data_IF_219931006361
#
_entry.id   IF_219931006361
#
_cell.length_a   1.000
_cell.length_b   1.000
_cell.length_c   1.000
_cell.angle_alpha   90.00
_cell.angle_beta   90.00
_cell.angle_gamma   90.00
#
_symmetry.space_group_name_H-M   'P 1'
#
loop_
_entity.id
_entity.type
_entity.pdbx_description
1 polymer ?
#
# COMPACT_ATOMS: atom_id res chain seq x y z
N UNK A 1 -15.52 -17.69 -44.25
CA UNK A 1 -15.74 -18.74 -43.59
C UNK A 1 -14.60 -18.70 -42.67
N UNK A 2 -15.08 -19.22 -41.60
CA UNK A 2 -14.97 -19.27 -40.08
C UNK A 2 -14.88 -18.30 -39.07
N UNK A 3 -16.58 -17.62 -39.12
CA UNK A 3 -16.75 -17.72 -37.87
C UNK A 3 -17.78 -18.78 -37.19
N UNK A 4 -17.55 -19.01 -35.45
CA UNK A 4 -18.32 -20.06 -34.97
C UNK A 4 -17.41 -21.01 -34.18
N UNK A 5 -16.32 -20.79 -33.37
CA UNK A 5 -15.87 -22.24 -32.72
C UNK A 5 -16.56 -21.30 -30.96
N UNK A 6 -17.26 -20.71 -30.51
CA UNK A 6 -16.85 -20.50 -29.31
C UNK A 6 -18.27 -20.70 -28.36
N UNK A 7 -19.08 -21.69 -28.30
CA UNK A 7 -20.22 -22.08 -27.34
C UNK A 7 -20.15 -23.63 -27.11
N UNK A 8 -20.38 -23.99 -25.97
CA UNK A 8 -20.40 -25.71 -25.35
C UNK A 8 -19.53 -25.76 -24.84
N UNK A 9 -19.66 -25.62 -23.83
CA UNK A 9 -19.43 -26.77 -22.09
C UNK A 9 -19.70 -26.24 -21.26
N UNK A 10 -21.61 -25.91 -21.08
CA UNK A 10 -22.04 -25.75 -19.73
C UNK A 10 -22.21 -27.37 -19.44
N UNK A 11 -22.38 -27.63 -18.15
CA UNK A 11 -22.66 -28.99 -17.46
C UNK A 11 -21.44 -30.14 -17.07
N UNK A 12 -20.99 -30.42 -15.56
CA UNK A 12 -21.06 -30.91 -14.97
C UNK A 12 -20.09 -30.98 -13.89
N UNK A 13 -20.39 -30.64 -12.74
CA UNK A 13 -19.60 -30.78 -11.85
C UNK A 13 -19.86 -32.66 -11.39
N UNK A 14 -18.65 -33.25 -10.89
CA UNK A 14 -18.45 -34.43 -10.73
C UNK A 14 -19.12 -34.10 -9.08
N UNK A 15 -20.03 -34.82 -8.45
CA UNK A 15 -20.66 -35.14 -7.38
C UNK A 15 -19.64 -35.86 -6.60
N UNK A 16 -18.67 -35.41 -5.65
CA UNK A 16 -17.88 -36.15 -4.38
C UNK A 16 -18.99 -36.45 -3.01
N UNK A 17 -19.18 -37.57 -3.42
CA UNK A 17 -19.98 -38.11 -1.84
C UNK A 17 -19.50 -39.10 -0.86
N UNK A 18 -19.04 -39.28 -0.34
CA UNK A 18 -19.35 -40.15 0.64
C UNK A 18 -17.45 -40.37 1.32
N UNK A 19 -17.41 -39.54 2.41
CA UNK A 19 -16.54 -40.08 3.88
C UNK A 19 -17.81 -39.57 4.33
N UNK A 20 -18.81 -40.34 5.30
CA UNK A 20 -19.46 -40.22 6.70
C UNK A 20 -18.66 -40.83 7.37
N UNK A 21 -18.16 -40.44 8.64
CA UNK A 21 -17.74 -40.53 9.37
C UNK A 21 -18.47 -40.09 10.81
N UNK A 22 -19.31 -41.08 11.11
CA UNK A 22 -20.70 -40.26 12.25
C UNK A 22 -19.71 -40.01 13.58
N UNK A 23 -19.86 -38.72 13.66
CA UNK A 23 -19.11 -38.46 15.11
C UNK A 23 -20.28 -37.12 15.81
N UNK A 24 -21.63 -37.65 16.27
CA UNK A 24 -22.80 -36.79 16.91
C UNK A 24 -22.23 -35.71 17.82
N UNK A 25 -21.86 -34.28 17.05
CA UNK A 25 -21.25 -33.20 17.83
C UNK A 25 -22.78 -32.50 18.37
N UNK A 26 -22.71 -33.03 19.64
CA UNK A 26 -23.80 -31.96 20.68
C UNK A 26 -24.09 -30.66 20.13
N UNK A 27 -24.98 -30.51 19.58
CA UNK A 27 -25.53 -28.92 19.85
C UNK A 27 -25.35 -28.27 21.47
N UNK A 28 -24.20 -27.15 21.15
CA UNK A 28 -24.24 -26.99 22.68
C UNK A 28 -23.76 -25.07 22.46
N UNK A 29 -24.67 -24.83 22.92
CA UNK A 29 -24.99 -23.01 22.96
C UNK A 29 -23.54 -22.34 22.77
N UNK A 30 -23.88 -21.38 21.77
CA UNK A 30 -22.99 -20.43 20.85
C UNK A 30 -23.31 -19.01 21.57
N UNK A 31 -22.15 -19.00 22.73
CA UNK A 31 -22.25 -17.82 23.80
C UNK A 31 -21.27 -17.47 25.04
N UNK A 32 -19.73 -18.66 24.76
CA UNK A 32 -18.81 -18.36 25.87
C UNK A 32 -17.65 -18.29 25.59
N UNK A 33 -17.12 -18.84 24.20
CA UNK A 33 -15.94 -18.82 23.77
C UNK A 33 -15.20 -18.02 23.13
N UNK A 34 -15.56 -16.81 23.25
CA UNK A 34 -14.64 -15.96 22.39
C UNK A 34 -14.26 -15.03 23.07
N UNK A 35 -13.83 -15.42 24.47
CA UNK A 35 -12.40 -15.06 25.11
C UNK A 35 -11.79 -15.54 25.58
N UNK A 36 -11.12 -16.96 24.41
CA UNK A 36 -9.80 -17.13 24.78
C UNK A 36 -9.20 -17.70 23.72
N UNK A 37 -9.34 -16.88 22.49
CA UNK A 37 -8.91 -17.03 21.45
C UNK A 37 -7.40 -16.41 21.58
N UNK A 38 -6.14 -16.68 21.36
CA UNK A 38 -4.87 -15.71 20.90
C UNK A 38 -5.33 -14.59 19.95
N UNK A 39 -4.00 -13.95 20.02
CA UNK A 39 -4.58 -12.51 19.47
C UNK A 39 -4.03 -12.83 17.61
N UNK A 40 -3.57 -14.13 17.38
CA UNK A 40 -3.09 -14.46 16.10
C UNK A 40 -4.50 -15.18 15.70
N UNK A 41 -4.71 -16.42 16.20
CA UNK A 41 -6.32 -17.00 15.83
C UNK A 41 -7.30 -15.89 15.97
N UNK A 42 -7.72 -14.88 16.32
CA UNK A 42 -8.07 -13.65 16.63
C UNK A 42 -8.01 -12.92 14.98
N UNK A 43 -6.69 -12.72 14.82
CA UNK A 43 -6.91 -12.01 13.69
C UNK A 43 -7.45 -12.96 12.42
N UNK A 44 -6.86 -14.08 12.33
CA UNK A 44 -7.15 -15.33 11.37
C UNK A 44 -8.77 -15.40 10.90
N UNK A 45 -9.82 -15.04 12.34
CA UNK A 45 -11.23 -15.25 12.34
C UNK A 45 -12.09 -13.97 11.88
N UNK A 46 -11.18 -13.04 11.71
CA UNK A 46 -12.10 -12.04 11.44
C UNK A 46 -12.23 -11.73 9.95
N UNK A 47 -13.38 -11.73 9.54
CA UNK A 47 -14.15 -11.11 8.28
C UNK A 47 -14.38 -10.05 8.04
N UNK A 48 -13.72 -8.95 8.85
CA UNK A 48 -13.45 -7.37 8.02
C UNK A 48 -12.41 -7.04 9.10
N UNK A 49 -11.10 -5.59 8.72
CA UNK A 49 -10.22 -5.86 9.16
C UNK A 49 -10.76 -4.84 10.59
N UNK A 50 -9.97 -5.37 11.82
CA UNK A 50 -10.22 -4.56 13.29
C UNK A 50 -8.81 -3.47 12.95
N UNK A 51 -9.98 -2.50 13.39
CA UNK A 51 -8.89 -1.09 14.33
C UNK A 51 -8.61 -1.30 15.28
N UNK A 52 -8.89 -2.14 16.07
CA UNK A 52 -8.82 -1.73 17.75
C UNK A 52 -7.99 -3.07 18.55
N UNK A 53 -7.15 -2.67 18.13
CA UNK A 53 -5.46 -3.97 18.76
C UNK A 53 -5.28 -2.71 19.78
N UNK A 54 -5.17 -4.12 20.62
CA UNK A 54 -4.37 -3.49 21.96
C UNK A 54 -3.10 -3.71 21.89
N UNK A 55 -1.95 -3.17 22.80
CA UNK A 55 -0.59 -3.31 22.60
C UNK A 55 -0.15 -4.84 23.05
N UNK A 56 -0.95 -5.32 23.84
CA UNK A 56 -0.78 -6.85 24.76
C UNK A 56 -1.30 -7.96 23.75
N UNK A 57 -2.06 -7.34 22.69
CA UNK A 57 -2.05 -8.22 21.05
C UNK A 57 -1.17 -8.38 20.86
N UNK A 58 -1.01 -7.07 19.75
CA UNK A 58 0.57 -6.86 19.48
C UNK A 58 1.51 -7.53 19.80
N UNK A 59 1.69 -7.06 21.08
CA UNK A 59 3.29 -8.23 21.76
C UNK A 59 2.61 -9.70 21.38
N UNK A 60 1.91 -10.18 21.59
CA UNK A 60 1.88 -11.72 21.03
C UNK A 60 1.83 -11.85 20.14
N UNK A 61 1.23 -11.41 18.73
CA UNK A 61 1.38 -11.75 17.46
C UNK A 61 2.93 -11.50 17.05
N UNK A 62 3.67 -10.04 17.52
CA UNK A 62 5.41 -10.44 17.38
C UNK A 62 5.93 -11.53 17.67
N UNK A 63 5.68 -11.89 19.37
CA UNK A 63 6.52 -12.98 19.83
C UNK A 63 6.21 -14.67 19.30
N UNK A 64 5.40 -14.29 18.13
CA UNK A 64 4.70 -15.61 17.36
C UNK A 64 5.88 -16.31 16.73
N UNK A 65 6.21 -17.10 16.91
CA UNK A 65 7.04 -18.03 16.32
C UNK A 65 7.45 -17.92 14.49
N UNK A 66 8.35 -17.25 13.97
CA UNK A 66 8.76 -16.91 12.66
C UNK A 66 7.75 -17.55 11.43
N UNK A 67 7.83 -19.20 11.62
CA UNK A 67 7.48 -20.05 10.61
C UNK A 67 6.05 -19.94 10.57
N UNK A 68 5.40 -20.34 11.86
CA UNK A 68 3.57 -19.73 12.17
C UNK A 68 3.45 -18.45 11.31
N UNK A 69 4.00 -17.39 11.93
CA UNK A 69 3.74 -15.91 11.37
C UNK A 69 3.47 -15.83 10.33
N UNK A 70 4.25 -16.04 9.33
CA UNK A 70 4.49 -16.21 8.19
C UNK A 70 3.27 -16.92 7.03
N UNK A 71 3.40 -18.37 7.92
CA UNK A 71 1.94 -18.87 7.33
C UNK A 71 0.49 -17.98 7.98
N UNK A 72 0.67 -17.55 8.91
CA UNK A 72 -0.67 -16.99 9.07
C UNK A 72 -0.74 -15.57 8.01
N UNK A 73 0.17 -15.07 8.07
CA UNK A 73 0.52 -13.55 7.27
C UNK A 73 0.12 -14.61 5.66
N UNK A 74 0.29 -15.09 5.22
CA UNK A 74 0.09 -15.99 3.92
C UNK A 74 -1.53 -16.09 3.54
N UNK A 75 -1.91 -16.69 4.74
CA UNK A 75 -3.41 -16.94 5.06
C UNK A 75 -4.42 -15.39 4.75
N UNK A 76 -3.85 -14.84 5.43
CA UNK A 76 -4.28 -13.24 5.05
C UNK A 76 -4.34 -12.54 4.18
N UNK A 77 -2.93 -12.64 3.48
CA UNK A 77 -2.92 -11.78 2.20
C UNK A 77 -3.47 -12.87 1.24
N UNK A 78 -3.64 -13.57 1.44
CA UNK A 78 -4.86 -14.12 0.10
C UNK A 78 -5.86 -14.23 0.38
N UNK A 79 -6.43 -14.10 1.76
CA UNK A 79 -7.84 -13.61 2.49
C UNK A 79 -8.38 -12.29 1.67
N UNK A 80 -7.20 -11.42 1.48
CA UNK A 80 -7.59 -9.44 1.25
C UNK A 80 -7.26 -9.66 0.16
N UNK A 81 -6.39 -10.23 -0.47
CA UNK A 81 -5.54 -10.11 -1.76
C UNK A 81 -4.79 -11.09 -2.59
N UNK A 82 -5.31 -10.39 -3.83
CA UNK A 82 -5.05 -11.38 -5.08
C UNK A 82 -3.52 -11.54 -5.00
N UNK A 83 -3.45 -13.21 -4.67
CA UNK A 83 -1.70 -13.39 -4.09
C UNK A 83 -1.06 -13.10 -5.30
N UNK A 84 -1.50 -13.56 -6.85
CA UNK A 84 -0.96 -12.89 -8.15
C UNK A 84 -0.42 -11.93 -8.44
N UNK A 85 -0.70 -10.69 -7.92
CA UNK A 85 -0.56 -9.61 -8.21
C UNK A 85 0.64 -8.78 -7.18
N UNK A 86 1.08 -8.20 -7.59
CA UNK A 86 2.13 -6.75 -6.94
C UNK A 86 1.84 -5.69 -7.45
N UNK A 87 1.71 -4.69 -6.87
CA UNK A 87 1.73 -3.31 -7.20
C UNK A 87 2.97 -2.68 -7.61
N UNK A 88 3.08 -2.41 -8.68
CA UNK A 88 4.33 -1.51 -8.94
C UNK A 88 4.83 -0.18 -9.26
N UNK A 89 5.12 0.61 -8.27
CA UNK A 89 5.76 1.97 -7.89
C UNK A 89 7.06 2.06 -8.43
N UNK A 90 7.20 3.52 -9.09
CA UNK A 90 8.92 4.18 -9.03
C UNK A 90 8.50 5.42 -8.50
N UNK A 91 9.69 6.00 -7.64
CA UNK A 91 9.59 6.51 -6.76
C UNK A 91 10.54 7.91 -7.74
N UNK A 92 10.66 8.86 -7.44
CA UNK A 92 11.41 10.37 -8.19
C UNK A 92 11.53 11.16 -6.94
N UNK A 93 12.45 11.38 -6.26
CA UNK A 93 12.98 12.40 -5.70
C UNK A 93 12.91 14.15 -6.58
N UNK A 94 11.85 14.66 -6.19
CA UNK A 94 11.68 15.80 -7.13
C UNK A 94 12.53 16.80 -6.40
N UNK A 95 13.04 17.20 -4.83
CA UNK A 95 13.58 18.28 -4.35
C UNK A 95 14.46 16.80 -3.59
N UNK A 96 15.85 17.01 -4.01
CA UNK A 96 17.21 15.93 -3.11
C UNK A 96 17.52 17.03 -1.96
N UNK A 97 18.23 16.45 -0.88
CA UNK A 97 18.84 16.77 0.40
C UNK A 97 18.69 18.29 1.03
N UNK A 98 19.27 18.91 1.69
CA UNK A 98 19.38 20.50 2.61
C UNK A 98 17.76 19.67 3.33
N UNK A 99 17.53 18.86 4.06
CA UNK A 99 16.47 18.54 4.62
C UNK A 99 16.55 19.26 6.08
N UNK A 100 16.12 19.93 6.86
CA UNK A 100 16.14 20.21 8.20
C UNK A 100 15.79 19.35 9.24
N UNK A 101 15.20 18.54 9.42
CA UNK A 101 14.99 17.16 10.34
C UNK A 101 16.48 16.76 11.01
N UNK A 102 16.34 15.86 11.63
CA UNK A 102 17.59 15.40 12.60
C UNK A 102 17.64 13.95 12.24
N UNK A 103 16.19 13.49 11.43
CA UNK A 103 16.20 11.91 11.51
C UNK A 103 17.77 11.01 11.14
N UNK A 104 18.30 10.12 12.17
CA UNK A 104 19.20 9.64 12.14
C UNK A 104 19.79 8.56 11.12
N UNK A 105 18.55 8.38 10.93
CA UNK A 105 18.65 7.45 9.57
C UNK A 105 19.19 7.65 8.21
N UNK A 106 18.43 8.83 7.98
CA UNK A 106 18.23 10.11 6.63
C UNK A 106 19.36 10.73 6.14
N UNK A 107 20.03 9.90 4.77
CA UNK A 107 21.09 10.49 4.03
C UNK A 107 20.83 11.91 3.72
N UNK A 108 19.65 12.20 3.57
CA UNK A 108 19.01 13.68 3.04
C UNK A 108 19.25 15.16 3.84
N UNK A 109 19.33 14.22 5.34
CA UNK A 109 19.32 15.33 6.40
C UNK A 109 20.53 15.87 6.42
N UNK A 110 20.38 17.67 6.64
CA UNK A 110 21.50 18.65 6.48
C UNK A 110 22.16 18.44 7.76
N UNK A 111 21.62 16.98 8.89
CA UNK A 111 22.42 17.05 9.73
C UNK A 111 23.85 16.05 9.78
N UNK A 112 23.56 15.41 8.85
CA UNK A 112 23.94 14.07 8.50
C UNK A 112 25.62 14.38 7.80
N UNK A 113 26.43 13.92 8.02
CA UNK A 113 27.48 14.35 6.75
C UNK A 113 27.48 12.39 5.72
N UNK A 114 27.02 12.82 4.70
CA UNK A 114 26.68 11.57 3.73
C UNK A 114 27.12 12.06 2.42
N UNK A 115 28.19 13.36 2.23
CA UNK A 115 28.38 13.65 0.91
C UNK A 115 26.89 14.35 -0.05
N UNK A 116 26.02 13.74 0.82
CA UNK A 116 25.17 14.33 -0.73
C UNK A 116 24.89 15.79 -0.76
N UNK A 117 24.80 15.83 -1.91
CA UNK A 117 24.43 17.44 -2.76
C UNK A 117 22.99 17.90 -2.60
N UNK A 118 22.49 19.26 -1.75
CA UNK A 118 21.18 19.47 -2.11
C UNK A 118 21.12 20.51 -3.51
N UNK A 119 19.86 19.41 -4.09
CA UNK A 119 19.84 19.85 -5.05
C UNK A 119 18.44 20.85 -5.41
N UNK A 120 17.89 21.77 -5.87
CA UNK A 120 16.48 22.64 -6.20
C UNK A 120 15.68 21.35 -7.11
N UNK A 121 14.26 22.16 -6.70
CA UNK A 121 12.99 21.40 -7.43
C UNK A 121 13.14 21.10 -9.15
N UNK A 122 13.39 19.86 -9.10
CA UNK A 122 13.08 19.83 -10.45
C UNK A 122 12.52 20.22 -11.02
N UNK A 123 12.08 20.14 -12.81
CA UNK A 123 11.48 20.97 -13.43
C UNK A 123 10.45 20.44 -13.57
N UNK A 124 8.89 19.84 -14.16
CA UNK A 124 7.37 19.33 -14.55
C UNK A 124 7.98 18.73 -15.59
N UNK A 125 8.82 18.55 -16.39
CA UNK A 125 9.11 18.09 -18.17
C UNK A 125 10.03 16.79 -17.35
N UNK A 126 10.77 17.13 -16.19
CA UNK A 126 12.02 16.10 -16.38
C UNK A 126 10.96 14.76 -15.15
N UNK A 127 9.76 15.58 -14.54
CA UNK A 127 9.33 14.47 -13.91
C UNK A 127 8.57 13.65 -14.96
N UNK A 128 7.97 14.35 -16.18
CA UNK A 128 6.85 13.35 -17.09
C UNK A 128 7.94 12.83 -17.49
N UNK A 129 8.79 13.12 -18.06
CA UNK A 129 10.24 12.11 -18.80
C UNK A 129 10.16 10.92 -18.09
N UNK A 130 10.62 10.91 -16.44
CA UNK A 130 10.45 9.47 -15.23
C UNK A 130 9.43 8.89 -15.39
N UNK A 131 8.24 9.96 -15.29
CA UNK A 131 6.72 9.13 -15.04
C UNK A 131 6.70 8.27 -16.69
N UNK A 132 7.15 9.21 -17.46
CA UNK A 132 6.60 8.07 -18.95
C UNK A 132 7.42 6.77 -19.29
N UNK A 133 9.07 7.21 -18.36
CA UNK A 133 10.01 6.01 -18.51
C UNK A 133 9.62 4.79 -17.11
N UNK A 134 9.02 5.43 -16.47
CA UNK A 134 8.09 3.99 -15.44
C UNK A 134 6.59 3.41 -15.79
N UNK A 135 6.14 4.19 -16.60
CA UNK A 135 5.34 3.81 -17.12
C UNK A 135 5.62 2.40 -18.29
N UNK A 136 6.32 2.63 -18.78
CA UNK A 136 6.97 1.83 -20.09
C UNK A 136 7.45 0.40 -19.45
N UNK A 137 8.19 1.26 -18.12
CA UNK A 137 8.66 0.03 -17.62
C UNK A 137 7.70 -0.83 -17.09
N UNK A 138 6.39 -0.26 -16.59
CA UNK A 138 4.99 -0.94 -16.19
C UNK A 138 4.50 -0.58 -14.56
N UNK A 139 5.50 0.26 -14.42
CA UNK A 139 4.94 1.24 -13.30
C UNK A 139 3.33 1.23 -13.14
N UNK A 140 2.67 1.26 -11.97
CA UNK A 140 0.98 1.21 -12.05
C UNK A 140 0.80 2.71 -10.80
N UNK A 141 1.64 3.21 -10.26
CA UNK A 141 2.21 4.26 -9.47
C UNK A 141 3.21 4.62 -9.81
N UNK A 142 3.39 6.34 -9.83
CA UNK A 142 4.42 6.90 -9.97
C UNK A 142 4.74 8.11 -8.26
N UNK A 143 5.82 7.89 -7.66
CA UNK A 143 5.69 9.07 -5.81
C UNK A 143 6.56 9.34 -6.36
N UNK A 144 6.28 11.02 -5.82
CA UNK A 144 7.32 12.16 -6.00
C UNK A 144 7.58 12.54 -4.36
N UNK A 145 9.02 12.51 -4.07
CA UNK A 145 8.85 12.93 -2.74
C UNK A 145 10.11 14.05 -2.60
N UNK A 146 9.36 14.66 -1.95
CA UNK A 146 11.00 15.95 -1.55
C UNK A 146 11.18 15.99 -0.02
N UNK A 147 12.55 16.75 0.15
CA UNK A 147 13.52 16.20 1.36
C UNK A 147 13.46 18.03 2.31
N UNK A 148 11.47 17.77 2.48
CA UNK A 148 11.50 18.95 3.31
C UNK A 148 10.56 18.54 4.33
N UNK A 149 10.79 19.54 5.67
CA UNK A 149 9.94 19.11 6.58
C UNK A 149 8.52 19.59 6.52
N UNK A 150 8.28 20.41 5.89
CA UNK A 150 7.12 21.26 5.47
C UNK A 150 6.15 21.79 4.45
N UNK A 151 5.32 22.13 3.81
CA UNK A 151 5.35 23.00 3.11
C UNK A 151 4.80 24.59 2.95
N UNK A 152 5.15 24.75 4.06
CA UNK A 152 4.64 26.39 4.93
C UNK A 152 5.78 27.06 4.20
N UNK A 153 5.40 28.04 3.51
CA UNK A 153 5.66 28.87 3.01
C UNK A 153 6.51 28.77 1.39
N UNK A 154 5.53 27.47 0.90
CA UNK A 154 6.30 26.80 -0.31
C UNK A 154 4.87 27.26 -1.26
N UNK A 155 4.03 28.27 -1.55
CA UNK A 155 3.29 27.88 -2.42
C UNK A 155 3.84 27.95 -3.65
N UNK A 156 5.03 28.18 -4.39
CA UNK A 156 5.25 28.53 -5.54
C UNK A 156 5.34 27.14 -6.04
N UNK A 157 6.52 26.04 -5.51
CA UNK A 157 6.54 24.35 -4.94
C UNK A 157 5.36 23.78 -5.20
N UNK A 158 4.18 24.41 -4.29
CA UNK A 158 3.03 23.16 -4.31
C UNK A 158 2.42 23.33 -5.32
N UNK A 159 1.94 24.85 -6.23
CA UNK A 159 1.71 25.03 -7.16
C UNK A 159 2.42 24.11 -8.91
N UNK A 160 3.10 24.15 -8.46
CA UNK A 160 4.68 22.76 -9.33
C UNK A 160 3.99 21.65 -9.21
N UNK A 161 3.40 21.03 -8.23
CA UNK A 161 3.87 19.69 -7.40
C UNK A 161 2.32 19.42 -7.78
N UNK A 162 0.97 20.51 -7.89
CA UNK A 162 0.00 19.94 -8.53
C UNK A 162 0.13 19.95 -9.95
N UNK A 163 0.52 20.25 -10.86
CA UNK A 163 1.18 20.46 -12.31
C UNK A 163 1.74 19.34 -12.93
N UNK A 164 2.83 18.64 -11.51
CA UNK A 164 3.49 17.44 -11.85
C UNK A 164 2.45 15.97 -11.35
N UNK A 165 1.77 16.34 -10.56
CA UNK A 165 0.59 15.54 -10.16
C UNK A 165 -0.31 15.41 -11.23
N UNK A 166 -1.13 16.48 -11.84
CA UNK A 166 -2.22 16.44 -12.94
C UNK A 166 -1.58 15.93 -14.22
N UNK A 167 -0.38 16.22 -14.59
CA UNK A 167 0.17 15.32 -15.93
C UNK A 167 0.76 14.06 -15.67
N UNK A 168 1.27 13.42 -14.67
CA UNK A 168 0.91 12.17 -14.31
C UNK A 168 -0.37 11.31 -14.24
N UNK A 169 -1.35 11.82 -13.53
CA UNK A 169 -2.57 11.36 -13.43
C UNK A 169 -3.15 11.35 -15.07
N UNK A 170 -3.00 12.23 -16.01
CA UNK A 170 -2.88 12.28 -16.82
C UNK A 170 -2.93 11.44 -18.00
N UNK A 171 -1.69 10.61 -18.09
CA UNK A 171 -0.86 9.46 -18.34
C UNK A 171 -1.48 7.99 -17.87
N UNK A 172 -2.49 7.82 -17.38
CA UNK A 172 -3.31 6.90 -16.61
C UNK A 172 -2.40 6.27 -15.86
N UNK A 173 -1.52 7.00 -14.94
CA UNK A 173 -0.67 6.39 -13.64
C UNK A 173 -1.14 6.58 -12.50
N UNK A 174 -1.38 5.96 -11.14
CA UNK A 174 -1.53 6.64 -10.10
C UNK A 174 -0.59 7.28 -9.45
N UNK A 175 -0.99 8.40 -9.03
CA UNK A 175 0.53 9.61 -8.54
C UNK A 175 -0.12 9.25 -6.30
N UNK A 176 1.40 9.56 -5.62
CA UNK A 176 1.56 9.49 -4.78
C UNK A 176 2.68 10.90 -4.35
N UNK A 177 2.00 11.34 -3.18
CA UNK A 177 3.34 12.27 -2.89
C UNK A 177 3.97 12.49 -1.28
N UNK A 178 5.01 12.53 -0.98
CA UNK A 178 5.59 12.39 0.53
C UNK A 178 6.68 14.41 0.45
N UNK A 179 5.92 15.07 0.99
CA UNK A 179 6.23 16.46 1.00
C UNK A 179 6.47 16.74 2.43
N UNK A 180 6.40 16.07 3.14
CA UNK A 180 6.38 15.83 4.73
C UNK A 180 4.94 16.58 5.60
N UNK A 181 4.94 17.29 6.32
CA UNK A 181 4.12 17.98 7.12
C UNK A 181 3.35 18.85 6.02
N UNK A 182 1.95 18.52 5.78
CA UNK A 182 0.91 19.54 4.95
C UNK A 182 0.16 19.94 5.68
N UNK A 183 -0.44 21.07 5.96
CA UNK A 183 -1.41 22.02 6.47
C UNK A 183 -2.56 21.57 5.58
N UNK A 184 -3.85 21.66 6.50
CA UNK A 184 -5.29 21.65 5.78
C UNK A 184 -5.18 22.66 4.59
N UNK A 185 -5.15 23.87 4.64
CA UNK A 185 -4.78 24.79 3.16
C UNK A 185 -4.54 24.09 1.99
N UNK A 186 -3.43 23.32 2.60
CA UNK A 186 -2.57 22.47 1.46
C UNK A 186 -3.25 21.19 1.05
N UNK A 187 -3.98 20.64 1.80
CA UNK A 187 -4.62 19.25 1.72
C UNK A 187 -5.95 19.16 0.94
N UNK A 188 -6.85 20.29 1.24
CA UNK A 188 -7.98 19.93 0.91
C UNK A 188 -8.91 20.16 -0.40
N UNK A 189 -7.36 21.54 -1.52
CA UNK A 189 -7.77 22.14 -2.69
C UNK A 189 -6.67 21.70 -3.91
N UNK A 190 -5.72 20.99 -3.16
CA UNK A 190 -4.41 20.59 -4.01
C UNK A 190 -4.57 19.14 -4.32
N UNK A 191 -4.95 18.12 -4.07
CA UNK A 191 -4.83 16.94 -3.91
C UNK A 191 -6.11 15.95 -4.44
N UNK A 192 -7.11 15.77 -3.55
CA UNK A 192 -8.40 15.28 -3.15
C UNK A 192 -9.03 15.24 -4.69
N UNK A 193 -8.85 16.79 -5.49
CA UNK A 193 -9.64 16.83 -6.66
C UNK A 193 -9.02 16.15 -8.02
N UNK A 194 -7.89 15.86 -7.84
CA UNK A 194 -6.78 15.71 -8.85
C UNK A 194 -7.04 14.16 -8.93
N UNK A 195 -7.28 13.05 -8.37
CA UNK A 195 -7.02 11.69 -8.00
C UNK A 195 -8.94 11.19 -8.61
#
# INVERSE_FOLDING_TARGET
MMSTIYRHLSTARPALTKYATNAAVKSTTASSEASTLGALQYALSLDEPSHSWTKSQLKEIYHTPLLELTHAAQLQHRKWHDPTKVQLCTLMNIKSGGCSEDCKYCAQSSRNDTGLKAEKMVKVDEVIKEAEDAKRNGSTRFCLGAAWRDMKGRKSAMKRIQEMVTKVNDMGLETCVTLGMVDQSHQVDSFVRLS
#
